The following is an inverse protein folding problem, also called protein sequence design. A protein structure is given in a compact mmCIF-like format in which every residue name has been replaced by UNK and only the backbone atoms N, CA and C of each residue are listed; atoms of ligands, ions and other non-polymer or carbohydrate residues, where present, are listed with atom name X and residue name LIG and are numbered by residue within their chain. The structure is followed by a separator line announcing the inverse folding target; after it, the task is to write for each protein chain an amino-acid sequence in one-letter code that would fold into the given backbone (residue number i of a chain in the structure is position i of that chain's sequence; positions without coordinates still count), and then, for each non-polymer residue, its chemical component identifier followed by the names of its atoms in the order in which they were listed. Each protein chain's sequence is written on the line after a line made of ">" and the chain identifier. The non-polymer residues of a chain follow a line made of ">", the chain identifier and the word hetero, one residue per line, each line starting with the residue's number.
data_IF_375339065326
#
_entry.id   IF_375339065326
#
_cell.length_a   1.000
_cell.length_b   1.000
_cell.length_c   1.000
_cell.angle_alpha   90.00
_cell.angle_beta   90.00
_cell.angle_gamma   90.00
#
_symmetry.space_group_name_H-M   'P 1'
#
loop_
_entity.id
_entity.type
_entity.pdbx_description
1 polymer ?
#
# COMPACT_ATOMS: atom_id res chain seq x y z
N UNK A 1 -56.36 33.83 -6.54
CA UNK A 1 -56.32 32.90 -6.55
C UNK A 1 -55.32 32.13 -6.38
N UNK A 2 -54.70 31.89 -5.37
CA UNK A 2 -53.22 31.14 -5.06
C UNK A 2 -52.15 31.02 -5.62
N UNK A 3 -51.45 31.85 -4.94
CA UNK A 3 -49.54 32.36 -4.50
C UNK A 3 -49.38 30.20 -4.85
N UNK A 4 -48.33 29.87 -5.01
CA UNK A 4 -47.42 28.45 -5.43
C UNK A 4 -45.88 29.08 -4.57
N UNK A 5 -45.86 29.54 -3.40
CA UNK A 5 -44.88 29.49 -2.80
C UNK A 5 -44.13 27.90 -2.75
N UNK A 6 -42.67 27.84 -3.52
CA UNK A 6 -42.19 27.03 -3.44
C UNK A 6 -40.63 26.80 -2.20
N UNK A 7 -41.21 26.17 -1.46
CA UNK A 7 -39.97 26.08 -0.19
C UNK A 7 -38.43 26.16 -0.75
N UNK A 8 -37.80 26.89 -0.52
CA UNK A 8 -36.11 26.81 -0.43
C UNK A 8 -35.78 25.60 -0.34
N UNK A 9 -35.30 25.14 -1.19
CA UNK A 9 -34.37 23.63 -1.02
C UNK A 9 -33.28 23.87 -0.37
N UNK A 10 -33.42 24.10 1.24
CA UNK A 10 -31.86 23.90 1.92
C UNK A 10 -30.98 23.41 1.51
N UNK A 11 -29.99 23.97 1.51
CA UNK A 11 -28.47 23.17 1.28
C UNK A 11 -28.42 22.45 2.35
N UNK A 12 -28.68 21.18 1.54
CA UNK A 12 -28.23 19.85 2.29
C UNK A 12 -26.95 19.61 2.61
N UNK A 13 -26.99 19.94 4.04
CA UNK A 13 -25.38 20.18 4.58
C UNK A 13 -24.58 18.78 4.87
N UNK A 14 -23.67 19.66 4.42
CA UNK A 14 -22.35 18.73 4.28
C UNK A 14 -21.86 18.02 5.80
N UNK A 15 -22.80 17.36 6.06
CA UNK A 15 -22.81 16.72 7.84
C UNK A 15 -22.32 15.18 7.77
N UNK A 16 -21.34 15.14 8.48
CA UNK A 16 -21.14 13.45 9.02
C UNK A 16 -21.45 12.50 8.34
N UNK A 17 -20.50 11.44 7.39
CA UNK A 17 -20.05 10.30 7.30
C UNK A 17 -19.03 9.95 8.15
N UNK A 18 -20.36 9.60 9.17
CA UNK A 18 -19.60 8.39 10.50
C UNK A 18 -18.64 7.50 9.77
N UNK A 19 -17.28 6.98 9.74
CA UNK A 19 -16.65 5.87 9.69
C UNK A 19 -17.61 4.68 9.70
N UNK A 20 -18.67 4.04 8.91
CA UNK A 20 -19.42 3.14 9.20
C UNK A 20 -18.50 1.82 10.49
N UNK A 21 -18.66 1.70 11.38
CA UNK A 21 -18.31 0.32 12.61
C UNK A 21 -17.51 -0.37 12.27
N UNK A 22 -18.13 -1.19 10.87
CA UNK A 22 -17.52 -2.27 9.86
C UNK A 22 -16.33 -2.00 9.28
N UNK A 23 -15.89 -1.01 8.42
CA UNK A 23 -15.02 -0.06 8.06
C UNK A 23 -13.84 0.15 9.15
N UNK A 24 -14.04 0.67 10.05
CA UNK A 24 -13.60 0.56 11.43
C UNK A 24 -12.49 -0.77 12.05
N UNK A 25 -13.69 -1.94 11.92
CA UNK A 25 -13.32 -3.33 12.37
C UNK A 25 -12.48 -3.82 11.53
N UNK A 26 -12.88 -3.78 10.21
CA UNK A 26 -12.35 -4.40 8.57
C UNK A 26 -10.57 -3.73 9.21
N UNK A 27 -9.71 -2.56 9.04
CA UNK A 27 -9.29 -2.34 9.06
C UNK A 27 -8.12 -2.54 10.29
N UNK A 28 -8.86 -2.18 11.04
CA UNK A 28 -7.95 -2.68 12.20
C UNK A 28 -7.83 -4.80 12.21
N UNK A 29 -8.52 -4.94 11.90
CA UNK A 29 -8.29 -6.86 11.46
C UNK A 29 -7.41 -6.98 10.36
N UNK A 30 -7.58 -6.31 9.51
CA UNK A 30 -6.57 -6.26 8.57
C UNK A 30 -4.94 -5.78 8.87
N UNK A 31 -4.58 -4.59 9.72
CA UNK A 31 -3.63 -4.27 10.77
C UNK A 31 -3.08 -5.21 11.50
N UNK A 32 -3.72 -5.67 12.36
CA UNK A 32 -3.23 -6.85 12.92
C UNK A 32 -2.88 -7.88 12.59
N UNK A 33 -3.11 -8.59 11.24
CA UNK A 33 -2.56 -9.40 10.16
C UNK A 33 -1.30 -9.22 9.51
N UNK A 34 -1.60 -7.87 9.34
CA UNK A 34 -0.18 -7.50 8.80
C UNK A 34 0.81 -7.05 9.79
N UNK A 35 0.49 -6.79 10.59
CA UNK A 35 1.57 -6.83 12.00
C UNK A 35 2.12 -8.29 12.26
N UNK A 36 1.09 -9.61 12.28
CA UNK A 36 1.45 -10.62 13.04
C UNK A 36 2.71 -11.06 11.58
N UNK A 37 2.11 -10.78 10.49
CA UNK A 37 2.89 -11.32 9.48
C UNK A 37 4.10 -10.93 9.03
N UNK A 38 4.21 -9.29 9.72
CA UNK A 38 5.45 -8.80 9.46
C UNK A 38 6.38 -9.19 10.64
N UNK A 39 6.03 -9.84 11.35
CA UNK A 39 6.68 -10.57 13.09
C UNK A 39 7.43 -12.10 11.84
N UNK A 40 6.51 -12.77 11.40
CA UNK A 40 6.96 -13.88 10.81
C UNK A 40 7.53 -13.68 9.53
N UNK A 41 7.95 -12.52 9.30
CA UNK A 41 8.64 -12.48 7.63
C UNK A 41 10.01 -13.07 7.62
N UNK A 42 9.64 -13.98 6.71
CA UNK A 42 10.99 -14.79 6.19
C UNK A 42 11.13 -14.13 4.71
N UNK A 43 12.81 -13.27 4.39
CA UNK A 43 12.77 -12.42 2.87
C UNK A 43 13.30 -13.64 2.23
N UNK A 44 13.51 -14.72 2.58
CA UNK A 44 14.17 -15.91 1.15
C UNK A 44 12.80 -16.49 1.07
N UNK A 45 11.82 -16.80 1.70
CA UNK A 45 10.19 -17.83 1.73
C UNK A 45 9.59 -16.97 0.99
N UNK A 46 9.51 -15.25 1.51
CA UNK A 46 8.18 -14.69 0.86
C UNK A 46 8.53 -13.60 -0.39
N UNK A 47 9.68 -13.19 -0.21
CA UNK A 47 10.11 -11.95 -1.43
C UNK A 47 9.71 -12.86 -2.38
N UNK A 48 10.50 -13.89 -2.82
CA UNK A 48 10.53 -14.08 -4.32
C UNK A 48 8.70 -14.58 -5.02
N UNK A 49 8.03 -14.54 -3.99
CA UNK A 49 5.92 -14.55 -4.49
C UNK A 49 5.69 -13.16 -4.72
N UNK A 50 6.21 -12.00 -4.12
CA UNK A 50 5.58 -10.59 -4.27
C UNK A 50 6.26 -9.56 -5.42
N UNK A 51 7.47 -10.00 -5.31
CA UNK A 51 8.18 -9.03 -6.46
C UNK A 51 9.06 -10.51 -7.31
N UNK A 52 9.59 -9.76 -8.47
CA UNK A 52 10.78 -10.93 -9.01
C UNK A 52 11.97 -9.84 -8.82
N UNK A 53 12.93 -11.32 -8.33
CA UNK A 53 14.24 -10.87 -7.23
C UNK A 53 14.94 -12.66 -8.10
N UNK A 54 16.53 -12.59 -7.87
CA UNK A 54 16.99 -13.49 -8.06
C UNK A 54 17.46 -13.95 -6.32
N UNK A 55 17.84 -15.48 -6.37
CA UNK A 55 18.31 -15.98 -4.67
C UNK A 55 19.40 -15.14 -4.28
N UNK A 56 20.17 -14.56 -5.32
CA UNK A 56 21.66 -13.77 -4.57
C UNK A 56 20.98 -12.14 -4.53
N UNK A 57 20.19 -11.78 -5.12
CA UNK A 57 19.94 -10.33 -5.10
C UNK A 57 19.04 -10.26 -3.22
N UNK A 58 18.37 -11.13 -2.65
CA UNK A 58 17.35 -11.42 -1.60
C UNK A 58 18.35 -12.49 -0.63
N UNK A 59 19.69 -12.68 -0.74
CA UNK A 59 20.50 -13.15 0.14
C UNK A 59 22.04 -12.14 0.47
N UNK A 60 21.87 -11.22 -0.55
CA UNK A 60 22.59 -9.71 0.09
C UNK A 60 22.06 -8.92 0.80
N UNK A 61 22.23 -8.59 2.34
CA UNK A 61 21.91 -7.52 2.88
C UNK A 61 22.56 -6.50 3.54
N UNK A 62 23.35 -6.23 2.40
CA UNK A 62 23.44 -4.39 2.16
C UNK A 62 22.68 -3.56 2.68
N UNK A 63 22.32 -2.55 3.02
CA UNK A 63 21.62 -1.58 2.72
C UNK A 63 20.85 -0.80 1.52
N UNK A 64 22.27 -0.94 0.27
CA UNK A 64 21.56 -0.68 -0.88
C UNK A 64 20.75 -1.58 -1.44
N UNK A 65 20.70 -3.04 -1.11
CA UNK A 65 19.69 -3.90 -1.80
C UNK A 65 18.51 -3.36 -0.74
N UNK A 66 18.53 -3.53 0.44
CA UNK A 66 17.38 -3.06 1.55
C UNK A 66 16.97 -1.97 0.62
N UNK A 67 17.51 -0.90 0.54
CA UNK A 67 16.58 0.36 -0.43
C UNK A 67 15.95 -0.27 -1.18
N UNK A 68 16.74 -1.39 -2.78
CA UNK A 68 16.32 -1.01 -3.58
C UNK A 68 14.70 -2.39 -3.50
N UNK A 69 14.74 -2.85 -2.58
CA UNK A 69 13.91 -4.21 -2.25
C UNK A 69 12.40 -3.27 -1.80
N UNK A 70 12.83 -2.14 -0.66
CA UNK A 70 11.78 -1.21 -0.65
C UNK A 70 11.13 -0.56 -1.79
N UNK A 71 11.96 -0.43 -2.50
CA UNK A 71 11.47 0.44 -3.84
C UNK A 71 10.62 -0.16 -4.55
N UNK A 72 11.22 -1.98 -4.99
CA UNK A 72 10.16 -2.42 -5.61
C UNK A 72 8.53 -2.68 -4.98
N UNK A 73 8.81 -2.88 -3.65
CA UNK A 73 7.87 -3.16 -2.66
C UNK A 73 7.02 -2.19 -2.52
N UNK A 74 7.25 -1.08 -2.79
CA UNK A 74 6.38 0.53 -2.87
C UNK A 74 5.62 0.42 -4.57
N UNK A 75 6.28 -0.08 -5.24
CA UNK A 75 5.60 -0.09 -6.66
C UNK A 75 4.86 -0.93 -6.73
N UNK A 76 4.95 -2.04 -6.64
CA UNK A 76 4.04 -3.18 -6.34
C UNK A 76 2.66 -2.74 -5.68
N UNK A 77 2.60 -2.40 -4.37
CA UNK A 77 1.99 -2.10 -3.48
C UNK A 77 1.09 -0.88 -4.28
N UNK A 78 2.01 0.06 -4.53
CA UNK A 78 1.36 0.91 -5.68
C UNK A 78 0.43 0.12 -7.20
N UNK A 79 0.72 -0.28 -7.49
CA UNK A 79 0.13 -1.04 -8.73
C UNK A 79 -1.03 -2.37 -8.06
N UNK A 80 -0.95 -3.17 -7.42
CA UNK A 80 -1.71 -3.77 -6.68
C UNK A 80 -3.12 -2.84 -5.75
N UNK A 81 -2.96 -1.96 -5.23
CA UNK A 81 -4.20 -0.75 -5.26
C UNK A 81 -4.52 -0.18 -6.21
N UNK A 82 -3.87 0.20 -7.53
CA UNK A 82 -4.46 0.47 -8.56
C UNK A 82 -5.70 -0.23 -9.09
N UNK A 83 -5.24 -1.57 -9.31
CA UNK A 83 -5.83 -2.76 -9.49
C UNK A 83 -7.21 -2.74 -8.76
N UNK A 84 -6.97 -2.90 -7.50
CA UNK A 84 -8.50 -2.91 -6.54
C UNK A 84 -8.76 -1.79 -6.86
N UNK A 85 -8.60 -0.77 -7.07
CA UNK A 85 -9.40 0.84 -7.07
C UNK A 85 -10.61 0.31 -8.39
N UNK A 86 -9.91 0.09 -9.48
CA UNK A 86 -10.20 -0.31 -10.73
C UNK A 86 -11.14 -1.43 -10.95
N UNK A 87 -11.31 -2.48 -10.07
CA UNK A 87 -11.73 -3.93 -10.14
C UNK A 87 -11.32 -4.63 -11.15
N UNK A 88 -10.08 -4.39 -10.91
CA UNK A 88 -9.86 -5.74 -12.10
C UNK A 88 -9.56 -6.87 -11.67
N UNK A 89 -9.01 -7.59 -12.40
CA UNK A 89 -9.39 -9.24 -12.19
C UNK A 89 -8.25 -9.72 -11.60
N UNK A 90 -7.36 -9.50 -11.95
CA UNK A 90 -5.77 -9.62 -11.10
C UNK A 90 -5.80 -9.08 -10.10
N UNK A 91 -6.18 -7.89 -8.95
CA UNK A 91 -6.60 -8.11 -8.09
C UNK A 91 -6.25 -9.17 -6.65
N UNK A 92 -5.31 -9.17 -6.20
CA UNK A 92 -5.20 -10.07 -5.00
C UNK A 92 -5.17 -9.40 -3.67
N UNK A 93 -5.83 -9.53 -2.98
CA UNK A 93 -5.87 -9.26 -1.80
C UNK A 93 -4.73 -9.86 -0.73
N UNK A 94 -4.49 -11.15 -0.80
CA UNK A 94 -3.97 -11.93 -0.50
C UNK A 94 -2.29 -11.62 -0.76
N UNK A 95 -1.80 -11.35 -1.88
CA UNK A 95 -0.48 -10.22 -2.17
C UNK A 95 -0.69 -9.05 -1.62
N UNK A 96 -1.84 -9.06 -1.82
CA UNK A 96 -1.53 -7.01 -1.25
C UNK A 96 -0.99 -6.62 0.23
N UNK A 97 -2.04 -7.69 1.07
CA UNK A 97 -1.15 -8.33 2.68
C UNK A 97 -0.06 -8.27 2.76
N UNK A 98 0.45 -9.74 1.47
CA UNK A 98 1.96 -10.03 1.97
C UNK A 98 2.82 -8.67 1.25
N UNK A 99 2.22 -8.01 0.58
CA UNK A 99 3.63 -7.19 -0.21
C UNK A 99 3.56 -5.91 1.09
N UNK A 100 2.14 -5.80 2.01
CA UNK A 100 2.23 -4.92 2.83
C UNK A 100 3.57 -5.22 4.25
N UNK A 101 3.09 -6.82 4.59
CA UNK A 101 3.75 -7.50 5.69
C UNK A 101 5.25 -7.40 5.43
N UNK A 102 6.15 -7.38 4.37
CA UNK A 102 7.38 -7.79 3.38
C UNK A 102 8.03 -6.20 3.71
N UNK A 103 7.04 -5.02 3.57
CA UNK A 103 7.45 -3.76 3.21
C UNK A 103 7.68 -3.08 4.37
N UNK A 104 6.73 -3.86 5.60
CA UNK A 104 7.04 -3.00 6.92
C UNK A 104 8.58 -3.56 7.81
N UNK A 105 8.55 -4.96 7.26
CA UNK A 105 9.58 -6.10 7.85
C UNK A 105 10.69 -5.14 7.15
N UNK A 106 10.89 -5.07 5.89
CA UNK A 106 11.91 -3.95 5.77
C UNK A 106 12.54 -3.23 6.01
N UNK A 107 11.35 -2.62 6.23
CA UNK A 107 11.37 -0.97 6.86
C UNK A 107 11.98 -0.42 8.11
N UNK A 108 11.51 -1.71 9.24
CA UNK A 108 12.26 -2.01 10.34
C UNK A 108 13.69 -2.15 10.38
N UNK A 109 13.89 -2.91 9.59
CA UNK A 109 15.46 -3.12 9.59
C UNK A 109 16.63 -2.39 8.73
N UNK A 110 15.59 -0.86 8.36
CA UNK A 110 16.54 0.06 7.91
C UNK A 110 16.45 1.21 9.24
N UNK A 111 16.10 0.75 10.31
CA UNK A 111 15.95 2.04 10.97
C UNK A 111 15.25 3.08 11.44
N UNK A 112 15.14 4.41 11.74
CA UNK A 112 14.14 5.06 11.42
C UNK A 112 15.65 6.61 11.04
N UNK A 113 16.22 6.18 10.36
CA UNK A 113 17.57 6.86 9.59
C UNK A 113 17.53 7.55 8.36
N UNK A 114 16.28 6.89 7.75
CA UNK A 114 16.00 7.70 5.86
C UNK A 114 14.61 7.62 4.97
N UNK A 115 14.70 8.79 5.16
CA UNK A 115 13.49 8.98 4.06
C UNK A 115 13.52 8.00 2.60
N UNK A 116 12.58 6.93 2.34
CA UNK A 116 12.96 6.40 0.78
C UNK A 116 13.30 7.59 -0.10
N UNK A 117 14.48 7.21 -0.73
CA UNK A 117 14.72 7.77 -1.91
C UNK A 117 13.49 8.37 -2.64
N UNK A 118 13.06 10.10 -2.87
CA UNK A 118 12.31 10.30 -3.97
C UNK A 118 12.74 9.67 -5.18
N UNK A 119 11.65 9.29 -6.00
CA UNK A 119 11.64 8.41 -7.28
C UNK A 119 12.02 9.67 -7.96
N UNK A 120 13.60 9.69 -8.33
CA UNK A 120 14.12 10.66 -9.83
C UNK A 120 13.36 9.71 -10.90
N UNK A 121 12.75 10.64 -12.34
CA UNK A 121 12.20 10.62 -13.18
C UNK A 121 13.77 9.94 -13.94
N UNK A 122 13.38 9.24 -14.81
CA UNK A 122 14.57 8.74 -16.00
C UNK A 122 15.06 10.11 -16.57
N UNK A 123 16.51 9.89 -16.82
CA UNK A 123 17.00 11.14 -17.49
C UNK A 123 16.36 11.01 -18.81
N UNK A 124 16.00 12.66 -19.36
CA UNK A 124 15.48 12.16 -21.11
C UNK A 124 16.90 11.80 -21.50
N UNK A 125 16.35 11.05 -22.66
CA UNK A 125 17.73 10.67 -23.22
C UNK A 125 17.58 12.06 -23.94
N UNK A 126 19.18 12.75 -24.40
CA UNK A 126 19.92 13.95 -25.65
C UNK A 126 20.17 12.47 -26.49
N UNK A 127 18.85 12.61 -27.94
CA UNK A 127 19.84 12.37 -29.03
C UNK A 127 18.86 13.73 -30.01
#
# INVERSE_FOLDING_TARGET
>A
MTSRNWPNLETGSRQDRKPSRLRDHAARSVARVIAAGTETYDRMRHLPRLIPMTCDQIADDTMETRRAILARLARALRAERSRGRAGHWTYDLNRHIGLRQAFEAERRRLGPGEAPPKTHPPPKGGG
#
